data_IF_471331229159
#
_entry.id   IF_471331229159
#
_cell.length_a   1.000
_cell.length_b   1.000
_cell.length_c   1.000
_cell.angle_alpha   90.00
_cell.angle_beta   90.00
_cell.angle_gamma   90.00
#
_symmetry.space_group_name_H-M   'P 1'
#
loop_
_entity.id
_entity.type
_entity.pdbx_description
1 polymer ?
#
# COMPACT_ATOMS: atom_id res chain seq x y z
N UNK A 1 -34.01 -3.71 -48.41
CA UNK A 1 -34.96 -2.55 -47.63
C UNK A 1 -34.24 -2.55 -46.68
N UNK A 2 -34.25 -3.03 -45.21
CA UNK A 2 -33.31 -2.68 -43.73
C UNK A 2 -32.44 -2.90 -43.93
N UNK A 3 -31.64 -3.53 -44.79
CA UNK A 3 -30.32 -3.46 -44.61
C UNK A 3 -29.41 -2.18 -45.29
N UNK A 4 -30.08 -1.75 -46.22
CA UNK A 4 -29.61 -0.78 -47.17
C UNK A 4 -29.79 0.87 -46.33
N UNK A 5 -30.99 0.49 -45.98
CA UNK A 5 -31.06 2.02 -44.76
C UNK A 5 -30.59 1.90 -43.72
N UNK A 6 -30.15 0.49 -43.31
CA UNK A 6 -28.98 0.83 -41.51
C UNK A 6 -27.63 1.27 -42.26
N UNK A 7 -27.58 0.61 -43.51
CA UNK A 7 -25.93 1.48 -44.28
C UNK A 7 -25.87 2.46 -44.14
N UNK A 8 -26.95 3.26 -44.95
CA UNK A 8 -27.06 4.73 -44.86
C UNK A 8 -26.99 5.25 -43.23
N UNK A 9 -27.75 5.07 -42.47
CA UNK A 9 -27.79 5.46 -41.32
C UNK A 9 -26.45 5.79 -41.18
N UNK A 10 -25.74 4.43 -40.81
CA UNK A 10 -24.14 4.44 -40.54
C UNK A 10 -23.43 4.95 -41.17
N UNK A 11 -23.87 5.17 -42.05
CA UNK A 11 -22.73 6.04 -43.29
C UNK A 11 -22.95 7.96 -42.56
N UNK A 12 -24.04 7.75 -42.61
CA UNK A 12 -24.39 9.75 -41.89
C UNK A 12 -24.00 9.77 -40.66
N UNK A 13 -24.50 8.70 -39.36
CA UNK A 13 -23.76 8.94 -38.41
C UNK A 13 -22.08 9.08 -38.50
N UNK A 14 -21.34 7.90 -39.23
CA UNK A 14 -19.81 8.39 -39.50
C UNK A 14 -19.06 9.47 -40.44
N UNK A 15 -19.96 10.14 -41.27
CA UNK A 15 -20.03 11.57 -41.55
C UNK A 15 -19.97 12.24 -40.61
N UNK A 16 -21.25 12.55 -39.89
CA UNK A 16 -21.64 13.43 -39.02
C UNK A 16 -20.36 13.45 -37.28
N UNK A 17 -19.93 12.40 -37.21
CA UNK A 17 -19.06 12.16 -36.30
C UNK A 17 -17.72 12.88 -36.38
N UNK A 18 -17.52 12.57 -37.80
CA UNK A 18 -15.94 13.35 -38.49
C UNK A 18 -16.34 14.29 -37.92
N UNK A 19 -17.41 15.14 -38.77
CA UNK A 19 -17.48 16.55 -39.26
C UNK A 19 -17.32 16.83 -37.58
N UNK A 20 -17.99 16.43 -36.13
CA UNK A 20 -17.63 16.58 -34.73
C UNK A 20 -16.26 16.79 -34.60
N UNK A 21 -15.53 15.24 -34.93
CA UNK A 21 -14.26 15.60 -34.27
C UNK A 21 -13.56 16.73 -34.99
N UNK A 22 -13.78 16.92 -36.19
CA UNK A 22 -12.79 17.74 -37.35
C UNK A 22 -13.07 19.12 -36.33
N UNK A 23 -14.42 19.47 -35.87
CA UNK A 23 -14.86 20.85 -35.18
C UNK A 23 -14.26 21.26 -33.78
N UNK A 24 -13.84 19.87 -33.09
CA UNK A 24 -12.81 20.04 -32.07
C UNK A 24 -11.54 20.24 -32.43
N UNK A 25 -11.07 19.99 -33.88
CA UNK A 25 -9.40 20.28 -34.16
C UNK A 25 -9.17 22.13 -33.84
N UNK A 26 -8.19 22.64 -33.16
CA UNK A 26 -8.02 24.44 -32.73
C UNK A 26 -8.74 24.67 -31.79
N UNK A 27 -9.74 24.02 -30.83
CA UNK A 27 -10.26 24.31 -29.74
C UNK A 27 -9.16 24.17 -28.56
N UNK A 28 -9.14 25.14 -27.64
CA UNK A 28 -7.97 25.24 -26.64
C UNK A 28 -8.84 24.02 -25.58
N UNK A 29 -7.35 23.41 -24.60
CA UNK A 29 -7.78 22.71 -23.44
C UNK A 29 -8.57 23.00 -22.80
N UNK A 30 -9.31 23.88 -22.12
CA UNK A 30 -10.19 24.40 -21.30
C UNK A 30 -11.77 23.94 -22.26
N UNK A 31 -11.49 24.94 -23.64
CA UNK A 31 -12.88 24.46 -24.20
C UNK A 31 -13.13 23.10 -24.11
N UNK A 32 -12.11 22.00 -24.46
CA UNK A 32 -12.18 20.28 -24.82
C UNK A 32 -12.41 19.92 -23.75
N UNK A 33 -12.09 20.55 -22.10
CA UNK A 33 -12.61 20.15 -20.84
C UNK A 33 -14.57 20.32 -20.75
N UNK A 34 -14.72 21.57 -20.74
CA UNK A 34 -16.16 22.08 -20.62
C UNK A 34 -17.06 21.32 -21.94
N UNK A 35 -16.23 20.59 -23.16
CA UNK A 35 -17.12 20.48 -23.97
C UNK A 35 -17.09 18.44 -23.72
N UNK A 36 -16.46 18.00 -22.58
CA UNK A 36 -16.47 16.46 -22.16
C UNK A 36 -17.66 15.48 -22.61
N UNK A 37 -18.56 16.33 -21.61
CA UNK A 37 -20.14 15.34 -21.73
C UNK A 37 -20.33 15.85 -23.20
N UNK A 38 -20.16 16.16 -23.78
CA UNK A 38 -20.94 16.42 -25.19
C UNK A 38 -20.05 15.43 -25.87
N UNK A 39 -18.52 15.18 -25.79
CA UNK A 39 -17.80 14.31 -26.61
C UNK A 39 -18.30 13.09 -26.14
N UNK A 40 -18.06 12.65 -24.78
CA UNK A 40 -18.60 11.06 -24.50
C UNK A 40 -19.84 11.08 -24.78
N UNK A 41 -20.67 11.40 -24.74
CA UNK A 41 -22.22 11.16 -25.51
C UNK A 41 -22.19 11.12 -27.23
N UNK A 42 -21.38 12.25 -27.84
CA UNK A 42 -21.00 11.95 -29.58
C UNK A 42 -20.61 10.87 -29.79
N UNK A 43 -19.23 10.01 -28.67
CA UNK A 43 -18.88 9.07 -29.31
C UNK A 43 -19.88 7.78 -28.73
N UNK A 44 -20.27 8.10 -27.45
CA UNK A 44 -20.89 6.82 -27.15
C UNK A 44 -22.42 6.59 -28.53
N UNK A 45 -22.89 7.69 -28.37
CA UNK A 45 -24.20 7.61 -29.72
C UNK A 45 -23.93 7.01 -30.97
N UNK A 46 -22.17 7.26 -31.92
CA UNK A 46 -22.07 7.05 -32.57
C UNK A 46 -21.91 5.38 -33.09
N UNK A 47 -21.04 5.02 -31.51
CA UNK A 47 -20.53 3.35 -31.45
C UNK A 47 -22.44 2.04 -31.08
N UNK A 48 -22.77 2.80 -30.29
CA UNK A 48 -24.03 2.08 -29.84
C UNK A 48 -25.66 2.48 -30.49
N UNK A 49 -26.20 3.77 -31.05
CA UNK A 49 -27.25 4.01 -31.69
C UNK A 49 -28.00 3.00 -32.69
N UNK A 50 -26.54 2.52 -33.77
CA UNK A 50 -27.28 1.96 -34.76
C UNK A 50 -27.90 0.77 -34.38
N UNK A 51 -27.51 0.30 -33.08
CA UNK A 51 -27.58 -1.00 -32.58
C UNK A 51 -28.93 -1.63 -31.58
N UNK A 52 -29.70 -0.13 -31.32
CA UNK A 52 -30.37 0.44 -30.58
C UNK A 52 -31.48 0.36 -31.21
N UNK A 53 -31.54 1.27 -32.44
CA UNK A 53 -32.61 1.27 -33.68
C UNK A 53 -33.26 -0.33 -34.03
N UNK A 54 -34.45 0.16 -34.40
CA UNK A 54 -35.30 -0.87 -35.39
C UNK A 54 -35.30 -0.45 -36.75
N UNK A 55 -36.46 -0.58 -37.65
CA UNK A 55 -36.51 -0.14 -39.07
C UNK A 55 -37.26 0.89 -38.73
N UNK A 56 -38.19 1.16 -38.27
CA UNK A 56 -38.70 2.77 -38.29
C UNK A 56 -38.20 3.78 -37.54
N UNK A 57 -37.39 3.48 -36.46
CA UNK A 57 -36.07 4.40 -35.86
C UNK A 57 -35.35 4.91 -37.22
N UNK A 58 -34.66 3.82 -37.90
CA UNK A 58 -33.72 4.22 -38.60
C UNK A 58 -34.05 5.03 -39.75
N UNK A 59 -35.06 5.02 -40.36
CA UNK A 59 -36.41 5.79 -41.35
C UNK A 59 -36.63 6.92 -41.06
N UNK A 60 -36.56 7.13 -39.45
CA UNK A 60 -36.88 8.65 -38.62
C UNK A 60 -35.83 9.22 -38.41
N UNK A 61 -34.49 8.49 -38.04
CA UNK A 61 -33.10 9.40 -38.01
C UNK A 61 -32.46 9.91 -39.25
N UNK A 62 -33.02 8.70 -40.29
CA UNK A 62 -32.64 9.24 -41.66
C UNK A 62 -33.17 10.68 -42.33
N UNK A 63 -34.29 11.41 -41.84
CA UNK A 63 -34.58 12.43 -41.93
C UNK A 63 -34.05 13.83 -41.36
N UNK A 64 -33.51 13.65 -40.84
CA UNK A 64 -32.43 14.83 -40.00
C UNK A 64 -30.89 14.58 -41.24
N UNK A 65 -30.54 16.04 -41.24
CA UNK A 65 -29.42 16.16 -42.02
C UNK A 65 -28.11 15.91 -41.20
N UNK A 66 -28.18 15.81 -39.99
CA UNK A 66 -27.41 15.80 -38.57
C UNK A 66 -27.63 14.94 -37.23
N UNK A 67 -28.41 13.57 -37.71
CA UNK A 67 -29.09 12.57 -36.52
C UNK A 67 -28.19 12.82 -34.92
N UNK A 68 -26.90 12.59 -35.79
CA UNK A 68 -26.28 12.72 -34.12
C UNK A 68 -26.52 13.17 -33.19
N UNK A 69 -26.35 15.06 -33.70
CA UNK A 69 -26.68 15.84 -33.37
C UNK A 69 -27.97 16.43 -32.00
N UNK A 70 -29.07 15.75 -33.43
CA UNK A 70 -30.50 15.62 -32.73
C UNK A 70 -30.42 15.00 -31.35
N UNK A 71 -29.68 13.81 -31.38
CA UNK A 71 -30.04 12.39 -30.63
C UNK A 71 -28.92 12.43 -29.30
N UNK A 72 -27.94 13.66 -29.48
CA UNK A 72 -27.08 13.90 -28.46
C UNK A 72 -27.60 14.68 -27.65
N UNK A 73 -28.36 15.87 -28.05
CA UNK A 73 -29.33 16.68 -27.11
C UNK A 73 -30.36 16.04 -26.07
N UNK A 74 -31.04 15.15 -26.68
CA UNK A 74 -31.97 14.02 -26.24
C UNK A 74 -30.86 13.46 -25.13
N UNK A 75 -30.17 12.46 -25.56
CA UNK A 75 -29.07 11.36 -24.40
C UNK A 75 -28.85 12.18 -23.40
N UNK A 76 -28.11 13.32 -23.84
CA UNK A 76 -27.29 14.08 -21.98
C UNK A 76 -28.96 14.65 -21.11
N UNK A 77 -30.06 14.78 -21.67
CA UNK A 77 -31.70 14.76 -20.31
C UNK A 77 -31.50 13.63 -20.03
N UNK A 78 -31.54 12.67 -20.55
CA UNK A 78 -31.57 10.97 -20.20
C UNK A 78 -30.49 10.86 -19.35
N UNK A 79 -29.55 10.97 -19.51
CA UNK A 79 -28.37 10.53 -18.48
C UNK A 79 -28.13 10.96 -17.27
N UNK A 80 -28.25 12.86 -17.88
CA UNK A 80 -28.12 14.00 -16.76
C UNK A 80 -29.21 13.81 -15.55
N UNK A 81 -30.06 13.82 -15.85
CA UNK A 81 -31.90 13.97 -15.16
C UNK A 81 -32.14 13.00 -14.30
N UNK A 82 -31.16 12.06 -13.80
CA UNK A 82 -31.36 11.09 -12.70
C UNK A 82 -30.60 11.65 -11.65
N UNK A 83 -30.92 10.93 -9.79
CA UNK A 83 -29.62 11.29 -9.09
C UNK A 83 -29.53 9.93 -9.34
N UNK A 84 -28.22 9.93 -9.05
CA UNK A 84 -26.75 9.16 -9.36
C UNK A 84 -26.37 8.42 -8.02
N UNK A 85 -26.98 8.85 -6.76
CA UNK A 85 -26.62 8.60 -5.27
C UNK A 85 -26.51 7.04 -5.40
N UNK A 86 -27.49 6.53 -5.54
CA UNK A 86 -27.68 4.94 -5.72
C UNK A 86 -26.43 4.32 -6.25
N UNK A 87 -25.73 4.75 -7.92
CA UNK A 87 -24.89 4.37 -8.66
C UNK A 87 -23.40 4.38 -7.36
N UNK A 88 -23.33 5.70 -7.24
CA UNK A 88 -22.23 6.30 -6.21
C UNK A 88 -22.13 5.20 -4.46
N UNK A 89 -23.21 5.13 -4.40
CA UNK A 89 -23.14 4.41 -2.98
C UNK A 89 -22.60 2.69 -3.35
N UNK A 90 -23.21 2.38 -4.55
CA UNK A 90 -22.97 1.05 -5.14
C UNK A 90 -21.20 1.09 -5.37
N UNK A 91 -20.73 1.62 -5.53
CA UNK A 91 -19.41 1.91 -6.28
C UNK A 91 -18.73 2.15 -5.07
N UNK A 92 -18.86 2.81 -3.89
CA UNK A 92 -18.50 2.84 -2.19
C UNK A 92 -18.55 1.65 -1.70
N UNK A 93 -19.56 1.01 -1.74
CA UNK A 93 -19.67 -0.53 -1.51
C UNK A 93 -18.42 -1.35 -2.01
N UNK A 94 -18.62 -1.30 -3.22
CA UNK A 94 -17.56 -2.24 -4.07
C UNK A 94 -16.21 -1.71 -3.62
N UNK A 95 -15.70 -0.40 -3.28
CA UNK A 95 -14.55 -0.30 -2.91
C UNK A 95 -14.25 -0.82 -1.59
N UNK A 96 -15.13 -0.49 -0.34
CA UNK A 96 -14.86 -1.12 0.69
C UNK A 96 -14.78 -2.53 0.56
N UNK A 97 -15.68 -3.53 0.19
CA UNK A 97 -15.66 -5.03 0.02
C UNK A 97 -14.08 -5.25 -0.19
N UNK A 98 -13.79 -4.84 -1.72
CA UNK A 98 -12.31 -5.33 -2.47
C UNK A 98 -11.36 -4.62 -1.44
N UNK A 99 -11.33 -3.75 -0.72
CA UNK A 99 -10.06 -3.29 0.21
C UNK A 99 -10.49 -3.37 1.86
N UNK A 100 -11.40 -4.34 1.92
CA UNK A 100 -12.03 -4.37 3.51
C UNK A 100 -10.61 -5.31 4.19
N UNK A 101 -10.22 -5.67 3.62
CA UNK A 101 -8.81 -6.80 3.98
C UNK A 101 -7.15 -5.43 4.07
N UNK A 102 -7.50 -4.48 3.71
CA UNK A 102 -6.37 -3.76 3.63
C UNK A 102 -6.55 -2.62 5.18
N UNK A 103 -8.02 -2.19 5.23
CA UNK A 103 -8.46 -1.14 6.08
C UNK A 103 -8.71 -1.89 7.11
N UNK A 104 -8.81 -2.92 7.42
CA UNK A 104 -8.80 -3.73 8.92
C UNK A 104 -7.54 -4.12 8.98
N UNK A 105 -6.46 -3.60 8.44
CA UNK A 105 -5.16 -3.94 8.96
C UNK A 105 -4.50 -2.37 9.61
N UNK A 106 -5.15 -1.16 9.36
CA UNK A 106 -4.93 -0.11 10.05
C UNK A 106 -4.78 -0.02 11.74
N UNK A 107 -5.74 -1.10 12.24
CA UNK A 107 -4.81 -1.28 13.38
C UNK A 107 -3.30 -1.47 13.62
N UNK A 108 -2.74 -0.97 14.20
CA UNK A 108 -1.24 -1.45 14.17
C UNK A 108 -1.73 -2.29 14.91
N UNK A 109 -1.35 -3.81 14.46
CA UNK A 109 -1.62 -5.17 15.39
C UNK A 109 0.01 -5.36 15.73
N UNK A 110 -0.01 -5.64 16.66
CA UNK A 110 1.29 -6.05 17.54
C UNK A 110 1.24 -7.32 17.25
N UNK A 111 2.46 -8.19 17.05
CA UNK A 111 2.29 -10.18 16.51
C UNK A 111 2.21 -10.38 18.27
N UNK A 112 1.95 -11.68 18.06
CA UNK A 112 1.88 -12.72 18.80
C UNK A 112 3.39 -13.38 18.96
N UNK A 113 4.24 -13.80 20.73
CA UNK A 113 4.85 -14.73 20.55
C UNK A 113 4.90 -16.19 19.66
N UNK A 114 4.07 -16.03 19.19
CA UNK A 114 3.35 -17.53 18.20
C UNK A 114 4.12 -16.95 17.03
N UNK A 115 3.90 -16.07 16.35
CA UNK A 115 4.39 -15.32 14.92
C UNK A 115 5.71 -15.57 14.97
N UNK A 116 6.40 -15.21 16.33
CA UNK A 116 8.30 -15.03 15.90
C UNK A 116 9.20 -16.76 16.50
N UNK A 117 10.15 -16.57 16.57
CA UNK A 117 11.27 -17.43 17.19
C UNK A 117 12.44 -16.49 17.23
N UNK A 118 12.94 -16.56 18.58
CA UNK A 118 14.37 -16.02 18.70
C UNK A 118 15.24 -17.08 18.45
N UNK A 119 16.41 -16.77 17.82
CA UNK A 119 17.35 -17.59 17.62
C UNK A 119 18.41 -17.31 18.54
N UNK A 120 18.49 -18.12 19.97
CA UNK A 120 19.08 -17.87 20.82
C UNK A 120 20.76 -17.81 21.36
N UNK A 121 21.40 -17.77 19.80
CA UNK A 121 22.81 -17.21 19.74
C UNK A 121 22.57 -15.46 19.36
N UNK A 122 22.79 -15.18 20.08
CA UNK A 122 23.01 -13.29 20.00
C UNK A 122 24.23 -13.11 19.60
N UNK A 123 24.72 -11.73 19.21
CA UNK A 123 25.89 -11.11 19.15
C UNK A 123 25.65 -10.03 20.32
N UNK A 124 27.28 -10.02 21.04
CA UNK A 124 27.28 -9.66 22.18
C UNK A 124 29.03 -8.89 22.22
N UNK A 125 29.26 -8.98 20.61
CA UNK A 125 30.66 -8.51 20.21
C UNK A 125 30.46 -6.58 20.49
N UNK A 126 29.28 -6.26 20.21
CA UNK A 126 29.23 -5.09 19.91
C UNK A 126 28.69 -4.16 21.25
N UNK A 127 28.66 -2.80 20.73
CA UNK A 127 27.85 -1.79 21.93
C UNK A 127 26.28 -2.42 22.08
N UNK A 128 25.92 -3.02 21.41
CA UNK A 128 24.16 -3.61 21.39
C UNK A 128 24.22 -4.94 21.17
N UNK A 129 23.54 -5.73 21.54
CA UNK A 129 23.34 -7.12 21.64
C UNK A 129 22.48 -6.95 20.32
N UNK A 130 22.62 -7.52 19.17
CA UNK A 130 22.25 -8.27 18.30
C UNK A 130 21.53 -9.21 18.48
N UNK A 131 20.39 -9.58 18.17
CA UNK A 131 19.48 -10.92 17.79
C UNK A 131 19.02 -10.77 16.46
N UNK A 132 18.78 -12.61 16.11
CA UNK A 132 18.08 -12.61 15.21
C UNK A 132 16.53 -13.19 15.90
N UNK A 133 15.63 -12.93 14.75
CA UNK A 133 14.45 -13.56 14.58
C UNK A 133 13.74 -13.82 13.43
N UNK A 134 13.29 -15.00 13.67
CA UNK A 134 12.93 -15.82 12.42
C UNK A 134 11.05 -15.39 12.68
N UNK A 135 10.52 -14.94 11.40
CA UNK A 135 9.07 -14.43 11.58
C UNK A 135 8.18 -15.05 10.52
N UNK A 136 6.96 -15.58 10.84
CA UNK A 136 6.28 -16.18 10.20
C UNK A 136 4.74 -15.74 10.41
N UNK A 137 5.23 -14.10 10.09
CA UNK A 137 3.69 -12.86 9.56
C UNK A 137 4.27 -12.49 8.17
N UNK A 138 3.30 -12.63 7.44
CA UNK A 138 3.45 -11.57 6.29
C UNK A 138 4.28 -10.23 6.67
N UNK A 139 5.34 -9.59 6.08
CA UNK A 139 6.27 -8.42 6.40
C UNK A 139 5.77 -7.33 5.23
N UNK A 140 4.82 -7.51 4.18
CA UNK A 140 4.41 -6.67 3.22
C UNK A 140 2.92 -5.90 3.73
N UNK A 141 2.12 -6.83 4.59
CA UNK A 141 0.76 -6.54 5.52
C UNK A 141 1.44 -5.79 6.87
N UNK A 142 2.71 -6.35 7.33
CA UNK A 142 2.87 -5.46 8.91
C UNK A 142 4.35 -4.18 8.34
N UNK A 143 5.05 -4.08 7.74
CA UNK A 143 5.79 -2.75 7.93
C UNK A 143 5.57 -2.16 6.41
N UNK A 144 4.92 -2.46 5.99
CA UNK A 144 4.58 -1.81 3.63
C UNK A 144 6.29 -2.09 3.21
N UNK A 145 7.08 -3.64 3.20
CA UNK A 145 7.76 -3.84 2.88
C UNK A 145 7.72 -5.11 2.00
N UNK A 146 7.91 -5.01 0.43
CA UNK A 146 7.51 -5.93 -0.22
C UNK A 146 9.00 -6.46 -0.82
N UNK A 147 9.18 -7.85 -0.40
CA UNK A 147 9.82 -8.58 -1.06
C UNK A 147 9.65 -8.76 -2.08
N UNK A 148 10.95 -8.95 -3.20
CA UNK A 148 10.33 -10.57 -4.48
C UNK A 148 10.19 -11.93 -3.71
N UNK A 149 9.34 -12.44 -4.79
CA UNK A 149 8.79 -14.12 -4.46
C UNK A 149 9.78 -14.79 -4.04
N UNK A 150 11.20 -14.75 -4.41
CA UNK A 150 11.98 -15.46 -4.16
C UNK A 150 12.87 -14.81 -2.97
N UNK A 151 12.71 -13.85 -2.35
CA UNK A 151 13.80 -13.04 -1.30
C UNK A 151 13.07 -13.78 -0.29
N UNK A 152 13.96 -13.97 1.05
CA UNK A 152 13.93 -14.28 2.31
C UNK A 152 13.78 -13.24 3.29
N UNK A 153 13.11 -13.17 4.49
CA UNK A 153 12.70 -12.08 5.23
C UNK A 153 13.74 -12.49 6.43
N UNK A 154 14.49 -11.61 7.36
CA UNK A 154 14.61 -12.50 8.80
C UNK A 154 14.47 -10.37 9.30
N UNK A 155 14.23 -11.00 10.72
CA UNK A 155 14.01 -9.41 11.21
C UNK A 155 15.12 -9.32 12.30
N UNK A 156 16.04 -8.41 12.69
CA UNK A 156 17.19 -8.26 13.51
C UNK A 156 16.85 -7.37 14.16
N UNK A 157 16.88 -7.72 15.58
CA UNK A 157 17.25 -6.08 16.77
C UNK A 157 18.04 -6.35 17.29
N UNK A 158 18.22 -4.69 18.03
CA UNK A 158 19.87 -4.01 18.29
C UNK A 158 19.04 -3.52 19.48
N UNK A 159 19.65 -4.19 20.97
CA UNK A 159 19.04 -3.82 21.57
C UNK A 159 20.64 -3.16 22.80
N UNK A 160 20.55 -1.48 22.95
CA UNK A 160 21.82 -1.25 23.77
C UNK A 160 20.85 -1.47 25.80
N UNK A 161 21.49 -2.48 26.15
CA UNK A 161 21.41 -2.88 27.49
C UNK A 161 22.10 -1.63 28.33
N UNK A 162 22.64 -0.38 27.94
CA UNK A 162 22.79 0.91 28.57
C UNK A 162 21.44 1.92 28.99
N UNK A 163 20.55 2.11 27.50
CA UNK A 163 19.89 3.01 27.20
C UNK A 163 18.36 2.27 27.30
N UNK A 164 18.49 1.28 27.13
CA UNK A 164 17.29 -0.40 26.67
C UNK A 164 16.59 0.55 25.81
N UNK A 165 16.63 1.24 24.82
CA UNK A 165 16.51 1.35 23.65
C UNK A 165 16.70 0.13 22.40
N UNK A 166 15.85 -0.16 21.74
CA UNK A 166 15.64 -1.56 21.11
C UNK A 166 15.30 -0.83 19.96
N UNK A 167 16.29 -1.02 18.73
CA UNK A 167 15.85 -0.61 17.19
C UNK A 167 15.72 -2.36 16.18
N UNK A 168 15.23 -2.20 15.23
CA UNK A 168 14.43 -3.49 14.69
C UNK A 168 15.10 -2.99 12.87
N UNK A 169 15.67 -4.06 12.29
CA UNK A 169 15.76 -3.97 11.24
C UNK A 169 15.69 -5.42 9.97
N UNK A 170 14.93 -4.98 9.17
CA UNK A 170 14.13 -6.14 8.28
C UNK A 170 15.35 -6.34 7.52
N UNK A 171 16.34 -7.60 7.63
CA UNK A 171 17.42 -8.08 6.25
C UNK A 171 16.57 -8.87 5.70
N UNK A 172 16.48 -8.31 4.24
CA UNK A 172 15.83 -9.00 3.39
C UNK A 172 17.04 -9.54 1.80
N UNK A 173 17.25 -10.45 2.17
CA UNK A 173 18.46 -11.45 1.27
C UNK A 173 17.49 -11.73 0.19
N UNK A 174 17.88 -11.50 -1.18
CA UNK A 174 17.76 -11.93 -2.93
C UNK A 174 17.64 -13.39 -2.78
N UNK A 175 16.83 -13.55 -3.57
CA UNK A 175 17.04 -15.44 -3.57
C UNK A 175 17.88 -15.56 -5.20
N UNK A 176 17.87 -14.74 -5.99
CA UNK A 176 18.82 -14.98 -6.88
C UNK A 176 20.50 -15.36 -6.87
N UNK A 177 20.95 -13.78 -6.22
CA UNK A 177 22.45 -13.62 -5.89
C UNK A 177 22.44 -13.58 -4.51
N UNK A 178 21.72 -13.83 -3.64
CA UNK A 178 22.10 -13.42 -2.28
C UNK A 178 22.56 -12.44 -2.09
N UNK A 179 22.12 -11.12 -2.28
CA UNK A 179 22.38 -10.02 -1.75
C UNK A 179 21.72 -9.58 -0.80
N UNK A 180 22.14 -8.50 0.60
CA UNK A 180 21.43 -8.43 1.60
C UNK A 180 20.92 -6.69 1.53
N UNK A 181 19.67 -6.35 1.58
CA UNK A 181 19.21 -5.39 1.66
C UNK A 181 18.71 -5.29 3.45
N UNK A 182 18.75 -3.63 3.97
CA UNK A 182 18.28 -3.86 5.23
C UNK A 182 17.41 -2.63 5.03
N UNK A 183 16.16 -2.65 5.61
CA UNK A 183 15.31 -1.71 6.09
C UNK A 183 14.75 -1.55 7.82
N UNK A 184 14.92 -0.18 7.67
CA UNK A 184 14.32 0.20 9.38
C UNK A 184 13.39 0.19 9.87
N UNK A 185 12.60 -1.03 10.72
CA UNK A 185 11.25 -1.06 11.07
C UNK A 185 10.92 -0.48 12.32
N UNK A 186 9.70 0.13 12.30
CA UNK A 186 9.26 0.73 13.59
C UNK A 186 8.13 -0.50 14.22
N UNK A 187 8.47 -0.98 15.63
CA UNK A 187 7.92 -1.98 16.19
C UNK A 187 7.15 -0.76 17.34
N UNK A 188 5.83 -1.79 17.71
CA UNK A 188 5.11 -1.15 19.12
C UNK A 188 5.81 -1.23 20.34
N UNK A 189 6.01 -0.51 21.50
CA UNK A 189 6.48 -0.51 23.17
C UNK A 189 6.51 -2.24 23.33
N UNK A 190 4.67 -2.53 22.82
CA UNK A 190 4.10 -3.97 23.48
C UNK A 190 5.35 -5.29 22.83
N UNK A 191 5.73 -4.83 21.50
CA UNK A 191 6.11 -5.95 20.44
C UNK A 191 7.78 -5.55 21.54
N UNK A 192 8.30 -4.53 21.36
CA UNK A 192 9.56 -4.18 22.04
C UNK A 192 10.26 -5.04 23.20
N UNK A 193 8.93 -4.43 24.04
CA UNK A 193 9.19 -5.16 25.55
C UNK A 193 9.33 -6.78 25.49
N UNK A 194 8.33 -7.46 24.71
CA UNK A 194 8.20 -8.63 24.15
C UNK A 194 9.44 -9.16 23.85
N UNK A 195 10.04 -8.61 23.01
CA UNK A 195 11.42 -9.42 22.24
C UNK A 195 12.61 -8.87 23.21
N UNK A 196 12.86 -8.08 24.29
CA UNK A 196 13.90 -8.05 25.27
C UNK A 196 13.25 -9.31 25.90
N UNK A 197 11.95 -9.20 27.04
CA UNK A 197 11.71 -10.34 27.60
C UNK A 197 12.07 -11.68 27.33
N UNK A 198 11.74 -12.30 26.01
CA UNK A 198 12.31 -13.28 25.25
C UNK A 198 14.64 -13.28 25.49
N UNK A 199 15.08 -12.34 25.01
CA UNK A 199 16.18 -12.23 24.81
C UNK A 199 17.10 -12.49 26.00
N UNK A 200 16.26 -12.19 27.18
CA UNK A 200 16.32 -12.30 28.73
C UNK A 200 16.36 -13.55 29.27
N UNK A 201 15.06 -14.23 28.82
CA UNK A 201 15.04 -15.40 28.96
C UNK A 201 15.68 -16.54 28.03
N UNK A 202 16.37 -16.61 27.07
CA UNK A 202 17.07 -16.92 26.68
C UNK A 202 19.19 -16.40 27.12
N UNK A 203 19.25 -15.98 27.39
CA UNK A 203 20.32 -15.43 28.40
C UNK A 203 20.17 -16.19 29.84
N UNK A 204 19.09 -16.36 30.29
CA UNK A 204 18.77 -17.19 31.38
C UNK A 204 19.11 -18.66 31.16
N UNK A 205 18.36 -19.04 30.20
CA UNK A 205 18.34 -20.54 29.93
C UNK A 205 19.91 -21.06 29.38
N UNK A 206 20.47 -20.24 28.69
CA UNK A 206 21.69 -20.98 28.18
C UNK A 206 23.09 -20.13 28.92
N UNK A 207 23.34 -19.46 29.66
CA UNK A 207 24.06 -18.84 30.41
C UNK A 207 23.95 -18.59 32.15
N UNK A 208 22.63 -18.38 32.28
CA UNK A 208 22.22 -18.54 33.31
C UNK A 208 22.70 -17.27 34.22
N UNK A 209 22.47 -15.99 33.55
CA UNK A 209 22.73 -14.75 33.10
C UNK A 209 21.81 -13.80 32.64
N UNK A 210 21.62 -13.06 33.48
CA UNK A 210 20.89 -11.64 33.19
C UNK A 210 21.62 -10.54 31.49
N UNK A 211 20.47 -10.39 30.15
CA UNK A 211 21.02 -10.04 28.91
C UNK A 211 22.10 -9.26 29.38
N UNK A 212 21.91 -8.39 30.25
CA UNK A 212 22.51 -7.09 30.72
C UNK A 212 24.21 -7.70 31.51
N UNK A 213 24.38 -8.50 31.96
CA UNK A 213 25.33 -9.23 32.55
C UNK A 213 26.19 -10.04 31.79
N UNK A 214 25.89 -10.86 30.85
CA UNK A 214 26.26 -11.16 29.59
C UNK A 214 27.04 -10.26 28.47
N UNK A 215 26.35 -8.91 28.24
CA UNK A 215 26.56 -8.20 27.58
C UNK A 215 28.37 -7.11 28.32
N UNK A 216 27.54 -7.50 29.67
CA UNK A 216 28.86 -6.60 30.15
C UNK A 216 30.29 -7.54 30.74
N UNK A 217 30.17 -8.47 30.51
CA UNK A 217 31.48 -9.36 30.65
C UNK A 217 32.14 -9.10 28.81
N UNK A 218 31.38 -9.43 28.02
CA UNK A 218 32.19 -8.78 26.66
C UNK A 218 32.56 -7.18 26.62
N UNK A 219 32.43 -6.71 27.56
CA UNK A 219 32.69 -5.06 27.50
C UNK A 219 33.35 -4.58 28.84
N UNK A 220 34.52 -5.60 29.64
CA UNK A 220 34.85 -5.26 30.16
C UNK A 220 35.78 -3.53 30.69
N UNK A 221 35.77 -2.75 29.54
CA UNK A 221 36.92 -1.29 29.60
C UNK A 221 35.45 -0.39 29.87
N UNK A 222 34.25 -0.73 29.12
CA UNK A 222 32.98 0.21 29.68
C UNK A 222 32.72 -0.01 31.45
N UNK A 223 33.22 -1.24 31.75
CA UNK A 223 32.79 -1.32 32.99
C UNK A 223 34.17 -0.73 34.31
N UNK A 224 35.22 -0.41 33.51
CA UNK A 224 36.29 0.13 34.25
C UNK A 224 35.79 1.71 34.67
N UNK A 225 35.42 1.98 33.89
CA UNK A 225 34.93 3.75 33.97
C UNK A 225 33.53 3.88 34.95
N UNK A 226 33.15 2.85 35.12
CA UNK A 226 32.00 2.58 36.40
C UNK A 226 32.44 2.46 37.33
N UNK A 227 33.52 1.24 37.93
CA UNK A 227 34.40 1.23 39.16
C UNK A 227 35.05 2.58 39.57
N UNK A 228 35.52 2.89 38.63
CA UNK A 228 36.11 4.46 39.18
C UNK A 228 35.43 5.68 39.67
N UNK A 229 33.82 5.76 38.80
CA UNK A 229 33.04 6.15 40.05
C UNK A 229 32.80 5.93 41.53
N UNK A 230 32.43 4.29 41.31
CA UNK A 230 32.06 4.40 42.88
C UNK A 230 33.24 3.97 43.86
N UNK A 231 34.35 4.82 43.65
CA UNK A 231 35.34 4.98 44.91
C UNK A 231 35.46 6.26 45.54
N UNK A 232 34.99 7.04 45.08
CA UNK A 232 34.81 8.23 45.84
C UNK A 232 33.59 9.02 47.14
N UNK A 233 33.46 7.80 47.40
CA UNK A 233 32.00 7.67 48.62
C UNK A 233 33.23 7.31 49.82
N UNK A 234 34.55 7.87 50.21
CA UNK A 234 35.99 7.53 51.22
C UNK A 234 35.05 8.62 52.43
N UNK A 235 34.84 7.94 53.32
CA UNK A 235 34.15 8.33 54.82
C UNK A 235 34.95 9.82 55.08
N UNK A 236 34.25 10.77 56.12
CA UNK A 236 33.90 11.59 56.78
C UNK A 236 33.59 10.99 58.11
N UNK A 237 34.79 10.40 58.80
CA UNK A 237 34.04 10.11 60.45
C UNK A 237 35.01 11.57 60.86
N UNK A 238 34.55 11.47 62.42
CA UNK A 238 35.34 12.27 63.20
C UNK A 238 35.01 13.82 63.24
N UNK A 239 35.19 14.84 64.02
CA UNK A 239 34.79 14.47 65.73
C UNK A 239 33.42 15.18 66.24
#
# INVERSE_FOLDING_TARGET
MSGELQDTLKKRLDENYAAFIDSLQGKTVSELIAMAPEITTAQQLHEELLGACDEEDVEFLLRFDNPLEVVRGYWESEITGYDHSGEMGHMLWRIREDNQDEFERQDEKSFGIDEITLDPVMDFSGKEVVAYIEIGFDVGRRFQVYPNLDDSCGLYVKYDPVSQALRAELCIEDGYDGGKRWETVSLLPSAQKMIIDLMEEACQKDMGRSLRDTWTDHHPAINRENQHQKKNGRCQHER
#
